data_IF_747869048999
#
_entry.id   IF_747869048999
#
_cell.length_a   1.000
_cell.length_b   1.000
_cell.length_c   1.000
_cell.angle_alpha   90.00
_cell.angle_beta   90.00
_cell.angle_gamma   90.00
#
_symmetry.space_group_name_H-M   'P 1'
#
loop_
_entity.id
_entity.type
_entity.pdbx_description
1 polymer ?
#
# COMPACT_ATOMS: atom_id res chain seq x y z
N UNK A 1 -11.02 -13.96 2.07
CA UNK A 1 -9.70 -14.07 1.14
C UNK A 1 -9.89 -12.18 0.80
N UNK A 2 -8.36 -12.27 1.27
CA UNK A 2 -7.68 -10.45 1.62
C UNK A 2 -7.59 -10.30 -0.04
N UNK A 3 -7.97 -10.95 -1.36
CA UNK A 3 -7.37 -10.98 -2.67
C UNK A 3 -8.43 -9.73 -3.20
N UNK A 4 -9.37 -10.17 -3.00
CA UNK A 4 -10.58 -9.03 -3.12
C UNK A 4 -10.99 -7.79 -2.29
N UNK A 5 -10.17 -7.56 -1.20
CA UNK A 5 -10.70 -6.37 -0.39
C UNK A 5 -9.69 -5.07 -0.61
N UNK A 6 -10.68 -4.44 -1.72
CA UNK A 6 -10.09 -3.01 -2.32
C UNK A 6 -9.63 -2.01 -1.19
N UNK A 7 -10.04 -2.17 0.02
CA UNK A 7 -9.67 -1.10 1.29
C UNK A 7 -8.15 -1.69 1.68
N UNK A 8 -7.56 -2.60 0.99
CA UNK A 8 -6.48 -3.30 1.44
C UNK A 8 -5.43 -3.58 0.12
N UNK A 9 -6.10 -3.47 -0.92
CA UNK A 9 -5.42 -3.91 -1.61
C UNK A 9 -4.95 -2.51 -2.68
N UNK A 10 -6.01 -1.73 -2.98
CA UNK A 10 -5.58 -0.43 -3.44
C UNK A 10 -4.84 0.62 -2.88
N UNK A 11 -4.68 0.77 -1.62
CA UNK A 11 -3.35 1.22 -0.33
C UNK A 11 -2.17 0.81 -0.90
N UNK A 12 -2.22 -0.34 -0.92
CA UNK A 12 -0.37 -1.26 -1.62
C UNK A 12 0.01 -1.25 -3.19
N UNK A 13 -1.41 -1.26 -3.95
CA UNK A 13 -1.03 -0.57 -4.94
C UNK A 13 -0.38 1.04 -5.21
N UNK A 14 -1.09 1.58 -4.35
CA UNK A 14 -0.60 3.07 -4.41
C UNK A 14 0.91 2.81 -3.85
N UNK A 15 1.53 2.50 -3.07
CA UNK A 15 2.68 2.52 -2.50
C UNK A 15 3.76 2.10 -3.35
N UNK A 16 3.00 0.60 -4.24
CA UNK A 16 4.04 0.31 -5.21
C UNK A 16 4.25 1.57 -6.57
N UNK A 17 2.99 2.15 -6.82
CA UNK A 17 3.35 3.25 -7.82
C UNK A 17 3.87 4.41 -7.37
N UNK A 18 4.22 4.61 -6.19
CA UNK A 18 4.77 5.44 -5.42
C UNK A 18 6.33 5.58 -5.67
N UNK A 19 6.68 3.80 -5.29
CA UNK A 19 7.77 3.87 -5.20
C UNK A 19 8.24 3.48 -6.48
N UNK A 20 7.56 2.76 -7.50
CA UNK A 20 7.97 2.80 -8.99
C UNK A 20 8.28 4.11 -9.57
N UNK A 21 7.79 5.31 -9.11
CA UNK A 21 7.99 6.33 -9.99
C UNK A 21 9.53 7.15 -9.14
N UNK A 22 9.18 6.60 -7.98
CA UNK A 22 10.60 7.71 -7.00
C UNK A 22 11.60 7.12 -7.61
N UNK A 23 11.97 6.21 -7.47
CA UNK A 23 13.38 5.54 -7.68
C UNK A 23 13.31 4.52 -8.82
N UNK A 24 14.69 4.04 -9.52
CA UNK A 24 14.51 3.03 -10.68
C UNK A 24 14.48 1.26 -9.76
N UNK A 25 15.18 1.42 -8.85
CA UNK A 25 15.34 0.82 -7.18
C UNK A 25 14.29 0.74 -5.82
N UNK A 26 13.66 1.85 -5.91
CA UNK A 26 12.98 2.56 -5.08
C UNK A 26 12.60 1.30 -4.47
N UNK A 27 11.36 0.31 -5.50
CA UNK A 27 10.84 -0.88 -4.25
C UNK A 27 12.29 -1.79 -3.51
N UNK A 28 13.21 -2.26 -4.00
CA UNK A 28 13.96 -2.63 -3.59
C UNK A 28 14.26 -2.30 -2.57
N UNK A 29 15.25 -0.96 -2.37
CA UNK A 29 15.17 -0.03 -1.27
C UNK A 29 14.38 -0.08 -0.37
N UNK A 30 13.23 -0.27 -0.32
CA UNK A 30 11.86 0.35 0.61
C UNK A 30 11.25 -1.04 0.64
N UNK A 31 11.91 -1.73 0.77
CA UNK A 31 11.42 -3.55 0.79
C UNK A 31 11.81 -4.25 1.94
N UNK A 32 12.79 -3.74 2.68
CA UNK A 32 13.48 -3.64 4.11
C UNK A 32 12.48 -3.44 4.69
N UNK A 33 11.80 -1.92 4.76
CA UNK A 33 10.60 -1.06 5.62
C UNK A 33 9.52 -2.03 5.54
N UNK A 34 9.37 -2.51 4.24
CA UNK A 34 8.02 -2.97 4.18
C UNK A 34 7.87 -4.24 5.15
N UNK A 35 9.08 -4.61 4.96
CA UNK A 35 9.02 -6.34 5.75
C UNK A 35 9.07 -6.50 7.10
N UNK A 36 9.66 -4.49 7.66
CA UNK A 36 9.66 -4.77 8.73
C UNK A 36 8.03 -4.10 9.50
N UNK A 37 7.68 -3.77 8.93
CA UNK A 37 6.35 -3.00 8.45
C UNK A 37 5.34 -4.27 8.79
N UNK A 38 5.32 -5.02 7.53
CA UNK A 38 4.58 -6.03 8.03
C UNK A 38 4.67 -7.24 9.05
N UNK A 39 6.00 -7.65 9.76
CA UNK A 39 6.37 -8.19 10.51
C UNK A 39 5.54 -7.35 12.02
N UNK A 40 6.12 -6.01 12.28
CA UNK A 40 5.50 -5.39 13.03
C UNK A 40 3.77 -5.38 13.19
N UNK A 41 3.25 -5.55 12.02
CA UNK A 41 1.59 -5.57 12.19
C UNK A 41 0.68 -6.47 12.37
N UNK A 42 1.44 -7.64 12.33
CA UNK A 42 0.88 -8.56 13.56
C UNK A 42 0.51 -8.57 15.01
N UNK A 43 1.61 -8.21 15.65
CA UNK A 43 1.25 -7.63 17.10
C UNK A 43 0.34 -6.24 16.90
N UNK A 44 0.34 -5.53 15.84
CA UNK A 44 -0.29 -4.16 16.45
C UNK A 44 -2.11 -5.08 15.65
N UNK A 45 -2.40 -5.81 15.09
CA UNK A 45 -3.16 -6.48 14.41
C UNK A 45 -4.59 -7.47 15.74
N UNK A 46 -3.72 -7.42 16.81
CA UNK A 46 -4.41 -8.35 18.02
C UNK A 46 -4.97 -7.40 19.03
N UNK A 47 -4.48 -5.76 18.80
CA UNK A 47 -4.73 -4.83 19.32
C UNK A 47 -5.54 -3.65 18.69
N UNK A 48 -5.81 -3.80 17.60
CA UNK A 48 -6.13 -3.01 16.28
C UNK A 48 -7.42 -2.45 16.45
N UNK A 49 -8.17 -1.62 16.68
CA UNK A 49 -9.67 -1.03 16.60
C UNK A 49 -10.01 -1.61 15.34
N UNK A 50 -11.38 -1.47 15.11
CA UNK A 50 -11.80 -1.71 14.50
C UNK A 50 -11.34 -0.32 13.29
N UNK A 51 -11.40 0.86 13.75
CA UNK A 51 -10.90 2.23 13.02
C UNK A 51 -10.10 1.55 11.90
N UNK A 52 -8.68 0.82 12.45
CA UNK A 52 -7.86 0.80 11.53
C UNK A 52 -8.07 0.54 10.16
N UNK A 53 -8.41 -0.37 10.10
CA UNK A 53 -9.32 -0.35 8.28
C UNK A 53 -9.52 0.90 7.68
N UNK A 54 -10.22 1.74 8.09
CA UNK A 54 -10.68 3.01 7.73
C UNK A 54 -9.61 3.80 8.03
N UNK A 55 -8.60 3.95 8.82
CA UNK A 55 -7.45 4.31 8.98
C UNK A 55 -6.18 4.41 7.35
N UNK A 56 -6.38 3.05 7.35
CA UNK A 56 -5.52 2.35 6.19
C UNK A 56 -6.15 2.95 4.82
N UNK A 57 -7.46 2.98 4.70
CA UNK A 57 -7.55 3.63 3.37
C UNK A 57 -7.77 5.01 3.23
N UNK A 58 -7.94 5.67 4.34
CA UNK A 58 -7.52 7.55 4.22
C UNK A 58 -6.18 7.56 4.23
N UNK A 59 -4.60 6.56 4.97
CA UNK A 59 -3.36 6.50 4.44
C UNK A 59 -3.36 6.23 3.17
N UNK A 60 -4.10 4.86 2.12
CA UNK A 60 -3.82 5.13 0.99
C UNK A 60 -4.28 5.94 0.17
N UNK A 61 -5.26 7.03 0.43
CA UNK A 61 -5.95 8.14 -0.24
C UNK A 61 -4.32 9.32 -0.46
N UNK A 62 -4.26 9.30 1.33
CA UNK A 62 -2.87 10.31 0.87
C UNK A 62 -1.84 9.84 0.21
N UNK A 63 -1.08 8.77 0.58
CA UNK A 63 0.10 8.08 -0.29
C UNK A 63 -0.50 8.24 -1.99
N UNK A 64 -1.59 7.77 -2.48
CA UNK A 64 -2.11 7.89 -3.98
C UNK A 64 -1.99 9.27 -4.31
N UNK A 65 -2.38 10.53 -3.47
CA UNK A 65 -2.37 11.63 -3.79
C UNK A 65 -1.22 12.54 -3.99
N UNK A 66 -0.11 11.51 -2.78
CA UNK A 66 1.60 12.46 -2.82
C UNK A 66 2.07 11.61 -4.50
N UNK A 67 1.76 10.23 -4.72
CA UNK A 67 2.33 10.04 -6.19
C UNK A 67 1.62 10.53 -6.99
N UNK A 68 0.14 10.86 -7.18
CA UNK A 68 -0.07 11.95 -8.00
C UNK A 68 0.63 13.69 -8.26
N UNK A 69 0.71 14.11 -6.81
CA UNK A 69 1.20 15.61 -7.12
C UNK A 69 2.43 15.71 -7.08
N UNK A 70 3.12 14.52 -6.16
CA UNK A 70 4.87 15.49 -5.89
C UNK A 70 5.48 14.61 -6.99
N UNK A 71 6.38 15.48 -7.80
CA UNK A 71 7.18 15.23 -8.89
C UNK A 71 8.71 14.60 -8.10
N UNK A 72 8.75 15.04 -6.93
CA UNK A 72 9.91 14.35 -6.14
C UNK A 72 9.49 14.03 -4.98
N UNK A 73 10.13 12.97 -4.29
CA UNK A 73 9.71 11.86 -3.27
C UNK A 73 11.37 12.00 -1.99
N UNK A 74 11.55 12.30 -1.04
CA UNK A 74 12.41 12.18 -0.21
C UNK A 74 12.52 10.73 0.41
N UNK A 75 14.07 10.63 0.20
CA UNK A 75 13.73 8.59 0.42
C UNK A 75 14.00 8.45 1.79
N UNK A 76 13.53 9.12 2.60
CA UNK A 76 12.95 9.05 4.23
C UNK A 76 11.50 8.86 4.33
N UNK A 77 10.85 9.92 3.54
CA UNK A 77 9.11 9.59 3.43
C UNK A 77 9.59 8.01 2.19
N UNK A 78 9.74 8.13 1.59
CA UNK A 78 9.21 6.73 0.75
C UNK A 78 9.65 4.95 1.88
N UNK A 79 10.72 5.30 2.40
CA UNK A 79 10.98 4.42 3.41
C UNK A 79 9.69 4.35 4.66
N UNK A 80 9.37 5.99 5.55
CA UNK A 80 8.43 5.72 6.09
C UNK A 80 6.85 4.93 6.08
N UNK A 81 6.33 5.64 4.53
CA UNK A 81 5.52 5.51 3.94
C UNK A 81 5.27 3.70 3.81
N UNK A 82 6.48 3.16 3.20
CA UNK A 82 6.39 1.67 3.14
C UNK A 82 6.65 1.09 4.45
N UNK A 83 6.93 1.38 5.26
CA UNK A 83 6.73 1.11 6.71
C UNK A 83 5.53 1.03 7.10
N UNK A 84 4.92 2.19 7.53
CA UNK A 84 3.40 2.75 7.99
C UNK A 84 2.67 0.97 6.68
N UNK A 85 2.46 1.71 6.11
CA UNK A 85 2.07 0.64 5.21
C UNK A 85 1.94 -0.71 5.26
N UNK A 86 3.14 -1.39 5.35
CA UNK A 86 3.16 -2.76 5.68
C UNK A 86 2.80 -3.06 6.78
N UNK A 87 2.54 -2.63 8.00
CA UNK A 87 2.39 -2.01 9.85
C UNK A 87 0.60 -1.98 9.72
N UNK A 88 0.23 -0.83 8.93
CA UNK A 88 -1.31 -0.86 8.59
C UNK A 88 -1.69 -2.17 7.92
N UNK A 89 -1.48 -2.32 6.81
CA UNK A 89 -1.70 -3.77 6.28
C UNK A 89 -1.88 -5.17 6.64
N UNK A 90 -1.00 -5.78 7.60
CA UNK A 90 -1.27 -6.55 8.20
C UNK A 90 -2.02 -6.25 9.32
N UNK A 91 -1.90 -4.92 10.52
CA UNK A 91 -2.88 -4.92 11.24
C UNK A 91 -4.30 -5.38 10.94
N UNK A 92 -4.66 -4.43 9.57
CA UNK A 92 -5.95 -3.99 9.11
C UNK A 92 -6.71 -5.49 8.75
N UNK A 93 -5.54 -5.99 8.21
CA UNK A 93 -5.81 -7.79 7.46
C UNK A 93 -6.51 -8.84 8.81
N UNK A 94 -5.56 -8.45 10.25
CA UNK A 94 -5.58 -9.26 11.59
C UNK A 94 -6.74 -8.82 12.41
N UNK A 95 -7.63 -7.87 11.90
CA UNK A 95 -8.63 -6.91 12.80
C UNK A 95 -9.59 -8.00 12.82
N UNK A 96 -10.23 -8.37 14.37
CA UNK A 96 -10.11 -8.79 15.18
C UNK A 96 -10.32 -10.02 15.69
N UNK A 97 -9.33 -10.30 15.48
CA UNK A 97 -8.38 -11.57 15.75
C UNK A 97 -7.38 -11.60 16.81
N UNK A 98 -7.43 -12.98 17.52
CA UNK A 98 -6.28 -12.64 18.57
C UNK A 98 -4.81 -13.18 17.94
N UNK A 99 -3.64 -13.05 19.00
CA UNK A 99 -2.54 -12.97 18.63
C UNK A 99 -2.63 -14.86 18.21
N UNK A 100 -1.92 -15.16 16.79
CA UNK A 100 -1.79 -16.90 16.41
C UNK A 100 -3.04 -17.28 16.53
N UNK A 101 -4.43 -17.16 16.60
CA UNK A 101 -5.63 -17.65 16.35
C UNK A 101 -5.68 -18.47 15.34
N UNK A 102 -4.87 -17.43 14.21
CA UNK A 102 -5.37 -17.65 12.64
C UNK A 102 -3.91 -18.54 12.20
N UNK A 103 -4.11 -19.54 11.61
CA UNK A 103 -3.09 -20.37 10.95
C UNK A 103 -2.08 -19.68 10.51
N UNK A 104 -0.96 -19.95 10.71
CA UNK A 104 0.58 -19.75 10.15
C UNK A 104 0.15 -19.49 9.02
N UNK A 105 -0.24 -20.27 7.65
CA UNK A 105 -0.58 -20.54 6.63
C UNK A 105 -1.60 -18.79 6.28
N UNK A 106 -2.16 -18.25 6.98
CA UNK A 106 -2.79 -17.28 6.55
C UNK A 106 -2.09 -16.56 6.86
N UNK A 107 -0.83 -15.64 7.76
CA UNK A 107 -0.59 -15.23 7.79
C UNK A 107 1.20 -14.77 6.59
N UNK A 108 1.42 -15.98 6.56
CA UNK A 108 1.99 -15.92 5.13
C UNK A 108 1.43 -15.49 3.84
N UNK A 109 -0.02 -15.79 3.36
CA UNK A 109 -0.53 -15.85 2.59
C UNK A 109 -1.01 -14.13 2.30
N UNK A 110 -1.05 -13.74 3.60
CA UNK A 110 -1.26 -12.40 3.85
C UNK A 110 0.15 -11.44 3.51
N UNK A 111 1.06 -11.67 4.20
CA UNK A 111 2.58 -11.08 3.75
C UNK A 111 3.10 -11.56 2.69
N UNK A 112 2.61 -12.53 1.95
CA UNK A 112 3.06 -13.10 0.13
C UNK A 112 2.11 -11.77 -0.44
N UNK A 113 0.79 -12.17 -0.25
CA UNK A 113 0.04 -11.24 -0.94
C UNK A 113 0.31 -9.52 -1.12
N UNK A 114 0.51 -8.71 0.40
CA UNK A 114 0.87 -7.46 0.66
C UNK A 114 2.06 -7.00 -0.29
N UNK A 115 3.31 -7.85 -0.15
CA UNK A 115 4.06 -7.65 -0.61
C UNK A 115 4.57 -8.29 -2.77
N UNK A 116 3.42 -9.12 -2.84
CA UNK A 116 3.42 -9.05 -4.27
C UNK A 116 2.29 -7.96 -5.07
N UNK A 117 1.67 -7.28 -4.44
CA UNK A 117 1.07 -6.23 -4.99
C UNK A 117 1.60 -4.90 -4.91
N UNK A 118 2.75 -4.89 -3.81
CA UNK A 118 3.49 -3.59 -3.96
C UNK A 118 4.81 -4.08 -4.66
N UNK A 119 5.15 -5.26 -5.00
CA UNK A 119 6.24 -5.56 -5.89
C UNK A 119 5.41 -5.31 -7.65
N UNK A 120 4.41 -5.94 -7.89
CA UNK A 120 3.92 -6.10 -8.98
C UNK A 120 3.62 -4.61 -9.68
N UNK A 121 3.30 -3.79 -8.95
CA UNK A 121 2.80 -2.17 -8.80
C UNK A 121 3.84 -1.54 -9.32
N UNK A 122 5.18 -1.56 -8.85
CA UNK A 122 5.98 -0.95 -8.63
C UNK A 122 6.93 -1.11 -10.16
N UNK A 123 6.65 -2.96 -10.25
CA UNK A 123 7.52 -3.46 -11.15
C UNK A 123 6.55 -2.63 -12.56
N UNK A 124 5.04 -2.91 -13.00
CA UNK A 124 4.65 -2.12 -14.02
C UNK A 124 5.03 -0.66 -13.93
N UNK A 125 5.05 -0.21 -13.46
CA UNK A 125 5.64 1.42 -13.27
C UNK A 125 6.88 1.56 -13.72
N UNK A 126 8.40 0.21 -13.61
CA UNK A 126 9.10 0.25 -14.25
C UNK A 126 9.72 -0.45 -15.34
N UNK A 127 8.36 -1.36 -15.59
CA UNK A 127 9.11 -1.89 -16.91
C UNK A 127 8.42 -1.08 -18.17
N UNK A 128 7.30 0.07 -18.09
CA UNK A 128 6.80 1.04 -18.55
C UNK A 128 7.81 1.78 -18.94
N UNK A 129 8.42 2.59 -17.77
CA UNK A 129 8.92 3.58 -18.01
C UNK A 129 10.13 3.14 -18.55
N UNK A 130 11.01 1.93 -18.34
CA UNK A 130 12.12 1.69 -19.03
C UNK A 130 12.05 1.81 -20.85
N UNK A 131 11.02 0.87 -20.56
CA UNK A 131 10.35 0.34 -22.46
C UNK A 131 9.90 1.70 -23.10
N UNK A 132 8.89 2.61 -22.66
CA UNK A 132 8.95 4.13 -23.02
C UNK A 132 9.44 5.46 -21.87
N UNK A 133 10.76 5.70 -22.19
CA UNK A 133 11.21 6.28 -21.55
C UNK A 133 11.09 8.00 -22.07
N UNK A 134 9.76 7.97 -22.00
CA UNK A 134 9.24 9.39 -22.47
C UNK A 134 8.52 9.97 -21.15
N UNK A 135 8.22 11.31 -21.11
CA UNK A 135 7.85 12.12 -20.13
C UNK A 135 6.53 11.76 -19.59
N UNK A 136 5.79 11.82 -20.56
CA UNK A 136 4.13 11.24 -20.70
C UNK A 136 4.03 10.02 -19.89
N UNK A 137 4.90 9.26 -20.13
CA UNK A 137 4.89 7.78 -19.44
C UNK A 137 4.47 7.83 -17.77
N UNK A 138 5.62 8.32 -17.21
CA UNK A 138 5.46 9.28 -16.06
C UNK A 138 3.63 9.65 -15.49
N UNK A 139 3.29 10.96 -16.36
CA UNK A 139 2.25 11.24 -16.32
C UNK A 139 1.23 10.08 -16.33
N UNK A 140 1.19 9.53 -16.93
CA UNK A 140 -0.29 8.35 -17.36
C UNK A 140 0.04 7.55 -15.96
N UNK A 141 1.00 6.69 -15.35
CA UNK A 141 1.37 6.41 -13.71
C UNK A 141 0.61 7.07 -12.96
N UNK A 142 0.77 9.13 -13.08
CA UNK A 142 0.06 10.08 -11.85
C UNK A 142 -1.20 10.18 -11.91
N UNK A 143 -1.37 10.11 -13.07
CA UNK A 143 -2.80 9.74 -13.17
C UNK A 143 -3.59 8.50 -12.60
N UNK A 144 -2.93 7.23 -13.05
CA UNK A 144 -3.43 6.33 -12.72
C UNK A 144 -3.57 6.33 -10.69
N UNK A 145 -2.47 6.92 -10.42
CA UNK A 145 -2.69 7.28 -8.92
C UNK A 145 -3.77 8.31 -8.93
N UNK A 146 -3.90 9.32 -9.15
CA UNK A 146 -4.98 10.21 -9.02
C UNK A 146 -6.40 8.88 -8.65
N UNK A 147 -6.66 8.30 -9.94
CA UNK A 147 -7.90 7.57 -10.17
C UNK A 147 -8.21 6.63 -8.71
N UNK A 148 -7.09 5.69 -8.49
CA UNK A 148 -6.63 5.15 -7.16
C UNK A 148 -7.40 5.70 -6.00
N UNK A 149 -6.39 7.44 -6.01
CA UNK A 149 -6.81 8.39 -4.99
C UNK A 149 -8.82 8.30 -4.63
N UNK A 150 -9.43 8.48 -5.99
CA UNK A 150 -10.82 9.30 -6.19
C UNK A 150 -11.67 7.78 -5.62
N UNK A 151 -10.76 6.83 -6.24
CA UNK A 151 -11.72 5.63 -5.66
C UNK A 151 -11.77 5.03 -4.06
N UNK A 152 -10.29 5.31 -3.50
CA UNK A 152 -10.19 5.45 -2.35
C UNK A 152 -11.07 6.21 -1.09
N UNK A 153 -11.44 7.69 -1.68
CA UNK A 153 -12.18 8.69 -0.77
C UNK A 153 -13.39 8.01 -1.42
N UNK A 154 -14.14 7.68 -2.11
CA UNK A 154 -15.23 7.14 -2.65
C UNK A 154 -15.84 6.00 -1.33
N UNK A 155 -14.49 5.10 -1.22
CA UNK A 155 -14.68 3.91 -0.40
C UNK A 155 -14.49 4.36 1.16
N UNK A 156 -13.58 5.44 1.37
CA UNK A 156 -13.97 6.19 2.61
C UNK A 156 -15.29 6.95 3.08
N UNK A 157 -15.49 7.63 2.06
CA UNK A 157 -16.61 8.11 2.21
C UNK A 157 -18.09 7.11 2.62
N UNK A 158 -18.43 5.88 1.91
CA UNK A 158 -18.93 5.04 2.31
C UNK A 158 -18.70 4.56 3.58
N UNK A 159 -17.47 3.85 3.96
CA UNK A 159 -17.26 3.59 5.16
C UNK A 159 -17.98 4.47 6.52
N UNK A 160 -17.47 6.06 6.03
CA UNK A 160 -18.02 7.14 7.13
C UNK A 160 -19.10 7.08 7.42
N UNK A 161 -20.13 6.63 6.31
CA UNK A 161 -21.44 6.85 6.44
C UNK A 161 -22.40 5.64 6.88
N UNK A 162 -21.29 4.24 7.60
CA UNK A 162 -21.48 2.52 7.28
C UNK A 162 -21.73 2.72 9.36
N UNK A 163 -20.26 3.36 10.27
CA UNK A 163 -20.36 3.67 11.29
C UNK A 163 -21.14 4.55 11.84
#
# INVERSE_FOLDING_TARGET
MIVGYPGILLPLVALGLLLGLWDREGMVRAWPALIVGLVLGVPLGAVAPVAVATGFVAFGVFVAALTALLARHSRYEAFALAGIAGAMAMATALEGHGLFQLPVMIHLGLFLTANLAVAASAGLVRVSTDHVPAQWMRILWRIAASWIAAVLILYLAYLSRGA
#
